data_IF_387051537949
#
_entry.id   IF_387051537949
#
_cell.length_a   1.000
_cell.length_b   1.000
_cell.length_c   1.000
_cell.angle_alpha   90.00
_cell.angle_beta   90.00
_cell.angle_gamma   90.00
#
_symmetry.space_group_name_H-M   'P 1'
#
loop_
_entity.id
_entity.type
_entity.pdbx_description
1 polymer ?
#
# COMPACT_ATOMS: atom_id res chain seq x y z
N UNK A 1 18.43 11.35 -11.48
CA UNK A 1 17.93 10.75 -12.48
C UNK A 1 16.76 10.06 -12.21
N UNK A 2 15.92 10.31 -13.28
CA UNK A 2 14.60 9.63 -13.24
C UNK A 2 13.93 8.61 -13.22
N UNK A 3 13.31 8.17 -11.98
CA UNK A 3 12.77 6.75 -12.03
C UNK A 3 12.06 6.24 -12.82
N UNK A 4 12.19 5.29 -13.74
CA UNK A 4 11.36 4.68 -15.02
C UNK A 4 10.51 4.33 -15.06
N UNK A 5 9.42 4.75 -14.81
CA UNK A 5 7.72 4.75 -15.05
C UNK A 5 7.03 3.30 -15.62
N UNK A 6 6.91 2.10 -14.74
CA UNK A 6 6.74 1.09 -15.03
C UNK A 6 5.50 0.67 -16.09
N UNK A 7 4.34 1.72 -15.95
CA UNK A 7 3.21 2.23 -16.89
C UNK A 7 3.76 2.58 -18.37
N UNK A 8 4.89 3.34 -17.97
CA UNK A 8 5.66 3.54 -19.60
C UNK A 8 6.60 2.82 -20.48
N UNK A 9 7.30 2.07 -19.50
CA UNK A 9 7.69 0.99 -19.64
C UNK A 9 6.90 0.01 -20.60
N UNK A 10 5.75 -0.37 -19.81
CA UNK A 10 5.06 -1.47 -20.55
C UNK A 10 3.80 -0.97 -21.59
N UNK A 11 3.85 0.49 -21.86
CA UNK A 11 3.20 1.03 -22.97
C UNK A 11 3.98 1.09 -24.16
N UNK A 12 5.53 1.09 -23.85
CA UNK A 12 6.85 0.86 -24.90
C UNK A 12 6.94 -0.80 -25.88
N UNK A 13 6.82 -1.95 -24.64
CA UNK A 13 7.21 -2.98 -25.38
C UNK A 13 5.62 -3.44 -25.83
N UNK A 14 4.39 -2.67 -25.16
CA UNK A 14 3.30 -3.39 -26.26
C UNK A 14 3.52 -2.99 -27.22
N UNK A 15 3.73 -1.63 -27.54
CA UNK A 15 2.96 -0.87 -28.83
C UNK A 15 4.38 -1.56 -29.98
N UNK A 16 6.06 -1.55 -28.99
CA UNK A 16 6.66 -2.29 -30.00
C UNK A 16 6.80 -3.94 -30.67
N UNK A 17 5.67 -4.49 -29.65
CA UNK A 17 5.01 -6.19 -30.32
C UNK A 17 3.79 -6.04 -31.32
N UNK A 18 3.14 -4.79 -31.37
CA UNK A 18 1.80 -4.34 -32.12
C UNK A 18 0.73 -4.90 -30.89
N UNK A 19 0.52 -5.45 -29.96
CA UNK A 19 -0.32 -5.74 -28.99
C UNK A 19 -1.46 -4.81 -28.59
N UNK A 20 -2.32 -4.57 -28.16
CA UNK A 20 -3.61 -4.01 -28.00
C UNK A 20 -3.48 -4.01 -26.59
N UNK A 21 -4.21 -2.88 -25.65
CA UNK A 21 -4.31 -3.37 -24.41
C UNK A 21 -5.24 -4.45 -23.65
N UNK A 22 -5.79 -4.61 -24.97
CA UNK A 22 -6.81 -6.10 -24.73
C UNK A 22 -6.01 -7.41 -24.53
N UNK A 23 -5.14 -7.34 -25.72
CA UNK A 23 -4.27 -8.48 -25.75
C UNK A 23 -3.49 -8.94 -25.20
N UNK A 24 -3.16 -7.85 -24.21
CA UNK A 24 -2.26 -8.00 -22.75
C UNK A 24 -2.98 -8.31 -21.79
N UNK A 25 -4.12 -7.62 -21.68
CA UNK A 25 -5.05 -7.76 -20.49
C UNK A 25 -5.56 -9.21 -20.61
N UNK A 26 -6.06 -10.16 -21.80
CA UNK A 26 -6.46 -11.76 -22.33
C UNK A 26 -5.07 -12.77 -21.83
N UNK A 27 -3.91 -12.31 -21.92
CA UNK A 27 -2.68 -13.04 -22.37
C UNK A 27 -2.58 -13.06 -20.44
N UNK A 28 -2.88 -11.75 -20.13
CA UNK A 28 -2.40 -11.57 -18.39
C UNK A 28 -3.27 -12.31 -17.91
N UNK A 29 -4.03 -12.65 -18.35
CA UNK A 29 -5.71 -13.09 -17.35
C UNK A 29 -5.81 -11.78 -16.26
N UNK A 30 -5.91 -10.70 -16.93
CA UNK A 30 -5.87 -9.66 -16.06
C UNK A 30 -7.20 -8.63 -17.11
N UNK A 31 -7.66 -7.63 -16.25
CA UNK A 31 -8.69 -7.04 -17.14
C UNK A 31 -7.87 -5.75 -17.94
N UNK A 32 -8.73 -6.18 -18.74
CA UNK A 32 -8.02 -4.40 -19.62
C UNK A 32 -8.37 -3.26 -19.12
N UNK A 33 -9.23 -2.71 -17.79
CA UNK A 33 -9.34 -1.26 -17.42
C UNK A 33 -8.16 -1.61 -16.36
N UNK A 34 -7.30 -2.87 -15.93
CA UNK A 34 -6.24 -2.78 -14.79
C UNK A 34 -4.52 -2.06 -15.98
N UNK A 35 -4.86 -2.78 -17.10
CA UNK A 35 -3.83 -2.55 -18.24
C UNK A 35 -4.04 -1.05 -18.47
N UNK A 36 -4.92 -0.30 -18.58
CA UNK A 36 -5.46 0.92 -18.98
C UNK A 36 -4.89 2.15 -17.62
N UNK A 37 -5.28 1.84 -16.37
CA UNK A 37 -4.75 2.64 -14.74
C UNK A 37 -2.92 2.12 -14.94
N UNK A 38 -2.41 1.06 -15.22
CA UNK A 38 -1.31 0.93 -15.30
C UNK A 38 -0.42 1.39 -16.31
N UNK A 39 -0.55 1.75 -17.29
CA UNK A 39 -0.23 2.76 -18.58
C UNK A 39 -0.28 4.26 -18.22
N UNK A 40 -1.88 4.24 -17.61
CA UNK A 40 -1.89 6.09 -17.60
C UNK A 40 -1.09 6.20 -16.40
N UNK A 41 -0.56 5.19 -15.27
CA UNK A 41 -0.07 5.93 -14.14
C UNK A 41 -0.85 6.06 -13.05
N UNK A 42 -2.11 5.86 -13.43
CA UNK A 42 -3.16 5.78 -12.26
C UNK A 42 -3.19 4.67 -11.55
N UNK A 43 -2.64 3.69 -11.23
CA UNK A 43 -2.29 2.73 -10.42
C UNK A 43 -0.65 2.71 -10.71
N UNK A 44 -0.23 2.08 -9.16
CA UNK A 44 1.17 1.10 -9.71
C UNK A 44 1.36 -0.49 -9.26
N UNK A 45 1.37 -0.94 -10.41
CA UNK A 45 0.64 -2.15 -10.20
C UNK A 45 1.82 -3.15 -8.90
N UNK A 46 0.94 -3.92 -8.95
CA UNK A 46 1.83 -5.10 -7.65
C UNK A 46 2.68 -5.93 -7.93
N UNK A 47 3.88 -6.75 -7.18
CA UNK A 47 4.74 -7.51 -7.59
C UNK A 47 4.45 -8.39 -8.39
N UNK A 48 2.91 -9.22 -7.74
CA UNK A 48 2.69 -10.73 -8.68
C UNK A 48 2.39 -9.83 -9.92
N UNK A 49 1.64 -8.92 -10.07
CA UNK A 49 1.36 -8.26 -11.44
C UNK A 49 2.23 -8.33 -12.66
N UNK A 50 3.45 -7.45 -12.02
CA UNK A 50 4.42 -7.18 -12.79
C UNK A 50 5.22 -8.22 -12.63
N UNK A 51 5.19 -9.36 -12.12
CA UNK A 51 5.56 -11.06 -12.63
C UNK A 51 4.82 -11.48 -13.46
N UNK A 52 3.64 -11.78 -13.81
CA UNK A 52 2.25 -11.93 -14.33
C UNK A 52 2.93 -11.33 -15.85
N UNK A 53 2.77 -9.83 -15.84
CA UNK A 53 3.47 -9.48 -16.80
C UNK A 53 4.42 -9.41 -17.76
N UNK A 54 5.62 -9.91 -16.69
CA UNK A 54 7.00 -10.36 -16.97
C UNK A 54 7.12 -11.27 -17.60
N UNK A 55 6.57 -12.48 -17.39
CA UNK A 55 6.73 -14.06 -17.37
C UNK A 55 5.95 -14.13 -18.95
N UNK A 56 4.70 -13.40 -19.09
CA UNK A 56 3.85 -13.42 -20.18
C UNK A 56 4.27 -12.86 -21.48
N UNK A 57 4.90 -11.44 -21.20
CA UNK A 57 5.56 -10.71 -22.07
C UNK A 57 7.36 -11.33 -22.21
N UNK A 58 7.48 -12.03 -21.47
CA UNK A 58 9.19 -12.59 -21.54
C UNK A 58 9.76 -11.08 -21.35
N UNK A 59 9.90 -9.93 -20.67
CA UNK A 59 10.67 -9.13 -20.14
C UNK A 59 10.64 -9.44 -18.92
N UNK A 60 11.84 -9.20 -17.99
CA UNK A 60 12.01 -8.90 -16.60
C UNK A 60 11.73 -7.28 -16.41
N UNK A 61 10.76 -6.83 -15.69
CA UNK A 61 10.31 -5.21 -15.20
C UNK A 61 10.99 -5.26 -14.10
N UNK A 62 11.93 -6.17 -13.34
CA UNK A 62 12.36 -6.40 -12.00
C UNK A 62 13.99 -5.17 -11.58
N UNK A 63 14.62 -5.71 -12.90
CA UNK A 63 16.02 -5.29 -12.97
C UNK A 63 15.48 -3.78 -12.76
N UNK A 64 14.72 -3.09 -12.68
CA UNK A 64 14.20 -1.38 -13.27
C UNK A 64 13.69 -0.94 -11.28
N UNK A 65 13.80 -1.80 -10.79
CA UNK A 65 13.36 -1.45 -8.75
C UNK A 65 14.16 -1.76 -8.35
N UNK A 66 15.35 -3.01 -8.33
CA UNK A 66 16.02 -3.34 -7.79
C UNK A 66 17.59 -2.79 -6.81
N UNK A 67 17.35 -1.45 -7.18
CA UNK A 67 18.35 -0.41 -7.39
C UNK A 67 18.28 0.21 -5.38
N UNK A 68 17.37 0.49 -5.16
CA UNK A 68 16.88 0.92 -3.66
C UNK A 68 16.70 0.37 -2.59
N UNK A 69 16.81 -1.19 -2.35
CA UNK A 69 16.23 -1.54 -1.14
C UNK A 69 17.75 -2.47 -0.96
N UNK A 70 18.38 -2.87 -1.72
CA UNK A 70 19.69 -3.99 -1.41
C UNK A 70 21.56 -3.43 -1.55
N UNK A 71 20.78 -1.62 -0.70
CA UNK A 71 22.01 -1.72 0.48
C UNK A 71 21.77 -1.83 1.60
N UNK A 72 22.14 -3.30 2.59
CA UNK A 72 22.97 -3.43 2.92
C UNK A 72 23.72 -4.80 3.21
N UNK A 73 24.76 -4.92 3.10
CA UNK A 73 25.54 -6.12 3.71
C UNK A 73 25.91 -7.42 2.48
N UNK A 74 24.98 -7.92 2.26
CA UNK A 74 25.40 -9.30 1.65
C UNK A 74 25.79 -9.72 0.25
N UNK A 75 25.21 -9.11 -0.37
CA UNK A 75 26.08 -9.04 -2.00
C UNK A 75 27.32 -8.39 -2.84
N UNK A 76 27.55 -7.40 -1.77
CA UNK A 76 29.12 -6.97 -2.07
C UNK A 76 30.45 -8.29 -1.91
N UNK A 77 30.16 -8.87 -0.84
CA UNK A 77 31.07 -10.09 -0.80
C UNK A 77 31.07 -11.06 -1.83
N UNK A 78 30.19 -11.46 -2.30
CA UNK A 78 30.01 -12.05 -3.59
C UNK A 78 30.39 -11.75 -4.51
N UNK A 79 30.14 -10.76 -4.99
CA UNK A 79 31.02 -9.77 -6.19
C UNK A 79 32.40 -9.97 -6.21
N UNK A 80 32.50 -9.18 -5.03
CA UNK A 80 34.01 -9.43 -4.80
C UNK A 80 35.19 -10.54 -5.07
N UNK A 81 34.40 -11.84 -4.42
CA UNK A 81 34.81 -13.36 -4.85
C UNK A 81 34.56 -13.83 -6.03
N UNK A 82 33.89 -13.18 -6.97
CA UNK A 82 33.83 -13.92 -8.28
C UNK A 82 34.61 -13.29 -8.93
N UNK A 83 34.87 -11.64 -9.09
CA UNK A 83 35.96 -10.82 -9.73
C UNK A 83 37.20 -11.86 -9.62
N UNK A 84 37.68 -11.83 -8.40
CA UNK A 84 39.06 -13.13 -8.72
C UNK A 84 39.02 -14.05 -9.25
N UNK A 85 37.91 -14.85 -9.29
CA UNK A 85 37.94 -15.62 -9.75
C UNK A 85 38.23 -16.00 -11.35
N UNK A 86 39.24 -16.86 -11.72
CA UNK A 86 39.86 -16.73 -12.96
C UNK A 86 39.71 -17.50 -14.18
N UNK A 87 39.04 -18.75 -13.84
CA UNK A 87 38.82 -19.89 -14.79
C UNK A 87 37.85 -19.64 -15.45
N UNK A 88 36.79 -18.40 -15.52
CA UNK A 88 35.44 -18.05 -16.31
C UNK A 88 35.87 -16.21 -17.15
N UNK A 89 36.23 -16.37 -18.50
CA UNK A 89 36.19 -15.22 -18.83
C UNK A 89 37.60 -14.35 -18.37
N UNK A 90 38.97 -14.47 -17.91
CA UNK A 90 39.87 -14.18 -17.20
C UNK A 90 40.34 -12.62 -17.76
N UNK A 91 40.09 -13.01 -19.37
CA UNK A 91 40.71 -11.57 -20.48
C UNK A 91 39.97 -10.22 -19.67
N UNK A 92 38.37 -10.32 -19.91
CA UNK A 92 37.32 -9.39 -19.16
C UNK A 92 37.71 -9.20 -17.55
N UNK A 93 37.95 -10.10 -16.78
CA UNK A 93 37.46 -9.68 -15.53
C UNK A 93 39.17 -9.23 -15.27
N UNK A 94 40.55 -9.30 -15.66
CA UNK A 94 42.08 -8.82 -15.74
C UNK A 94 41.84 -7.27 -16.32
N UNK A 95 40.80 -6.71 -17.19
CA UNK A 95 40.54 -5.75 -17.92
C UNK A 95 39.77 -4.73 -17.02
N UNK A 96 38.73 -5.38 -16.34
CA UNK A 96 37.90 -5.05 -15.25
C UNK A 96 39.05 -4.31 -14.19
N UNK A 97 40.27 -5.42 -13.45
CA UNK A 97 40.89 -4.79 -12.54
C UNK A 97 41.58 -4.00 -12.99
N UNK A 98 42.54 -4.01 -14.15
CA UNK A 98 43.30 -3.21 -14.48
C UNK A 98 42.64 -1.31 -14.90
N UNK A 99 41.60 -1.52 -15.30
CA UNK A 99 40.94 -0.36 -15.20
C UNK A 99 40.49 0.32 -13.59
N UNK A 100 40.03 -0.59 -12.81
CA UNK A 100 39.61 0.08 -11.67
C UNK A 100 41.54 0.43 -10.79
N UNK A 101 42.56 -0.72 -11.29
CA UNK A 101 43.59 0.34 -10.51
C UNK A 101 44.30 1.43 -11.32
N UNK A 102 44.12 1.80 -12.39
CA UNK A 102 44.50 3.24 -12.88
C UNK A 102 43.19 4.19 -12.33
N UNK A 103 42.36 4.02 -12.12
CA UNK A 103 40.89 5.07 -11.59
C UNK A 103 41.86 5.12 -10.12
N UNK A 104 42.06 4.09 -9.62
CA UNK A 104 42.40 4.45 -7.75
C UNK A 104 43.92 5.42 -8.09
N UNK A 105 44.97 4.75 -8.54
CA UNK A 105 45.56 5.04 -9.64
C UNK A 105 45.87 7.37 -9.67
N UNK A 106 44.70 7.12 -10.31
CA UNK A 106 44.33 8.31 -10.59
C UNK A 106 43.86 9.49 -9.72
N UNK A 107 42.83 8.91 -8.64
CA UNK A 107 42.74 9.46 -7.21
C UNK A 107 43.20 9.43 -6.03
N UNK A 108 44.28 8.54 -6.44
CA UNK A 108 45.38 9.10 -5.05
C UNK A 108 46.64 10.23 -5.72
N UNK A 109 46.84 10.19 -7.24
CA UNK A 109 47.61 11.61 -7.60
C UNK A 109 46.56 12.79 -7.52
N UNK A 110 45.34 13.03 -7.45
CA UNK A 110 44.26 13.79 -7.05
C UNK A 110 44.47 14.44 -5.49
N UNK A 111 44.55 13.32 -4.34
CA UNK A 111 45.07 13.82 -3.12
C UNK A 111 45.98 14.19 -2.80
N UNK A 112 46.87 13.68 -3.27
CA UNK A 112 48.29 14.27 -3.40
C UNK A 112 48.65 15.61 -3.59
N UNK A 113 47.80 16.06 -4.84
CA UNK A 113 48.06 17.07 -5.51
C UNK A 113 47.66 18.08 -4.46
N UNK A 114 46.64 18.15 -3.53
CA UNK A 114 45.41 18.87 -2.64
C UNK A 114 46.22 19.12 -1.61
N UNK A 115 46.96 18.17 -1.05
CA UNK A 115 48.28 18.17 0.20
C UNK A 115 49.56 19.59 -0.36
N UNK A 116 49.60 19.42 -1.55
CA UNK A 116 50.56 20.33 -1.78
C UNK A 116 50.18 22.04 -1.73
N UNK A 117 48.89 22.41 -1.94
CA UNK A 117 48.38 23.70 -1.67
C UNK A 117 47.89 24.22 -0.76
N UNK A 118 48.03 23.42 0.63
CA UNK A 118 47.56 23.64 1.86
C UNK A 118 48.43 24.41 2.53
N UNK A 119 49.82 25.22 2.21
CA UNK A 119 50.98 25.85 3.63
C UNK A 119 50.86 27.27 3.12
N UNK A 120 50.71 28.30 3.39
CA UNK A 120 50.86 29.22 3.65
C UNK A 120 49.92 30.12 4.66
N UNK A 121 50.16 31.61 5.56
CA UNK A 121 49.49 32.24 6.14
C UNK A 121 49.54 33.39 6.31
N UNK A 122 48.56 34.18 6.63
CA UNK A 122 48.51 35.69 7.59
C UNK A 122 47.57 36.78 7.21
N UNK A 123 46.96 37.57 7.87
CA UNK A 123 46.92 38.36 9.26
C UNK A 123 45.74 39.36 8.81
N UNK A 124 45.49 39.01 10.29
CA UNK A 124 44.99 40.29 11.16
C UNK A 124 44.81 41.75 10.62
N UNK A 125 43.59 42.59 11.38
CA UNK A 125 43.60 43.85 12.06
C UNK A 125 42.43 44.06 12.59
N UNK A 126 42.37 43.95 14.56
CA UNK A 126 41.99 45.09 15.17
C UNK A 126 42.26 46.29 15.14
N UNK A 127 41.74 47.47 15.51
CA UNK A 127 41.59 48.29 16.37
C UNK A 127 40.89 49.82 16.21
N UNK A 128 39.91 49.92 17.59
CA UNK A 128 39.83 50.55 18.94
C UNK A 128 39.21 52.09 18.55
N UNK A 129 38.41 52.40 19.23
CA UNK A 129 38.37 53.48 20.34
C UNK A 129 36.73 53.48 20.85
N UNK A 130 36.55 53.71 22.84
CA UNK A 130 35.82 54.16 23.05
C UNK A 130 34.92 54.91 23.11
N UNK A 131 33.43 55.22 23.97
CA UNK A 131 32.73 55.91 25.03
C UNK A 131 31.85 55.35 25.72
N UNK A 132 31.85 55.22 26.91
CA UNK A 132 30.29 55.04 27.67
C UNK A 132 29.09 56.04 28.12
N UNK A 133 27.79 55.64 27.45
CA UNK A 133 27.17 55.66 28.94
C UNK A 133 25.37 55.22 28.94
N UNK A 134 24.78 54.65 29.94
CA UNK A 134 23.58 54.70 30.43
C UNK A 134 22.62 54.18 29.24
N UNK A 135 21.82 53.11 29.61
CA UNK A 135 21.04 52.13 29.57
C UNK A 135 19.37 52.56 28.50
N UNK A 136 18.42 51.72 28.93
CA UNK A 136 18.19 50.85 27.65
C UNK A 136 16.55 51.54 27.28
N UNK A 137 16.74 50.88 25.56
CA UNK A 137 15.17 51.00 24.90
C UNK A 137 15.47 51.07 24.06
N UNK A 138 14.84 49.99 22.53
CA UNK A 138 14.52 50.23 21.37
C UNK A 138 15.05 50.19 20.20
N UNK A 139 15.08 49.46 19.23
CA UNK A 139 15.59 49.78 18.20
C UNK A 139 17.25 49.58 17.45
N UNK A 140 18.12 48.83 16.24
CA UNK A 140 17.19 48.37 15.65
C UNK A 140 18.12 47.22 14.39
N UNK A 141 17.34 46.49 13.82
CA UNK A 141 18.47 45.65 13.01
C UNK A 141 19.92 45.65 12.24
N UNK A 142 20.02 44.36 12.20
CA UNK A 142 21.39 43.88 11.23
C UNK A 142 20.44 43.33 10.23
N UNK A 143 20.67 44.30 8.84
CA UNK A 143 20.26 43.67 7.82
C UNK A 143 20.52 42.57 7.07
N UNK A 144 19.89 41.71 7.06
CA UNK A 144 20.06 40.53 6.00
C UNK A 144 19.01 40.89 4.53
N UNK A 145 19.76 41.68 3.82
CA UNK A 145 19.11 41.95 2.47
C UNK A 145 18.28 41.19 1.33
N UNK A 146 16.91 40.46 2.17
CA UNK A 146 16.05 39.98 0.75
C UNK A 146 15.51 41.04 1.07
N UNK A 147 15.09 41.38 0.18
CA UNK A 147 13.65 42.28 -0.80
C UNK A 147 12.36 42.04 -0.40
N UNK A 148 12.23 41.90 1.16
CA UNK A 148 10.39 40.94 1.17
C UNK A 148 9.52 42.47 0.88
N UNK A 149 8.95 41.65 0.10
CA UNK A 149 7.38 42.26 -0.01
C UNK A 149 6.79 41.51 1.35
N UNK A 150 6.65 42.45 2.36
CA UNK A 150 6.14 42.23 3.76
C UNK A 150 4.84 42.07 3.80
N UNK A 151 4.15 40.65 3.94
CA UNK A 151 2.97 40.55 3.29
C UNK A 151 2.07 41.11 4.60
N UNK A 152 1.27 42.08 4.52
CA UNK A 152 0.47 42.76 5.62
C UNK A 152 -0.96 41.51 5.95
N UNK A 153 -0.55 40.52 7.05
CA UNK A 153 -1.75 40.00 7.10
C UNK A 153 -3.27 39.93 7.74
N UNK A 154 -2.69 41.49 8.79
CA UNK A 154 -4.29 41.92 9.30
C UNK A 154 -5.07 42.50 8.14
N UNK A 155 -4.67 42.48 7.04
CA UNK A 155 -6.09 42.84 6.25
C UNK A 155 -7.11 41.44 6.00
N UNK A 156 -6.17 40.18 5.95
CA UNK A 156 -7.02 39.33 6.11
C UNK A 156 -7.64 38.13 7.18
N UNK A 157 -6.93 38.44 8.43
CA UNK A 157 -7.29 37.88 9.41
C UNK A 157 -7.26 39.01 10.59
N UNK A 158 -8.03 38.41 11.82
CA UNK A 158 -8.14 38.68 12.87
C UNK A 158 -7.58 38.66 13.77
N UNK A 159 -6.02 37.78 13.89
CA UNK A 159 -4.87 37.59 14.54
C UNK A 159 -3.84 37.01 13.53
N UNK A 160 -2.94 37.46 13.76
CA UNK A 160 -1.47 36.76 13.52
C UNK A 160 -0.34 36.46 14.96
N UNK A 161 0.26 35.26 14.68
CA UNK A 161 1.60 35.22 15.60
C UNK A 161 2.60 34.39 14.35
N UNK A 162 3.68 35.41 14.33
CA UNK A 162 4.94 34.66 13.61
C UNK A 162 5.72 33.91 13.98
N UNK A 163 6.24 32.42 13.95
CA UNK A 163 6.97 31.35 15.05
C UNK A 163 8.19 30.56 13.71
N UNK A 164 8.96 31.10 13.70
CA UNK A 164 10.11 30.94 12.60
C UNK A 164 9.52 31.04 11.15
N UNK A 165 9.77 30.01 10.64
CA UNK A 165 9.06 29.95 8.63
C UNK A 165 7.33 30.14 8.98
N UNK A 166 6.78 29.82 9.71
CA UNK A 166 5.35 29.74 9.85
C UNK A 166 4.87 31.26 10.29
N UNK A 167 3.71 31.69 9.53
CA UNK A 167 2.42 32.28 10.20
C UNK A 167 1.38 31.77 10.30
N UNK A 168 1.10 31.93 12.12
CA UNK A 168 -0.79 31.09 12.76
C UNK A 168 -1.39 32.42 12.52
N UNK A 169 -2.58 31.99 11.65
CA UNK A 169 -3.34 32.87 12.00
C UNK A 169 -5.05 32.57 12.21
N UNK A 170 -5.85 33.77 12.80
CA UNK A 170 -6.82 33.52 13.03
C UNK A 170 -7.77 34.23 12.40
N UNK A 171 -8.89 33.94 12.30
CA UNK A 171 -9.93 34.21 11.35
C UNK A 171 -11.60 34.08 12.00
N UNK A 172 -12.11 34.68 12.66
CA UNK A 172 -13.56 34.18 13.18
C UNK A 172 -13.76 33.44 13.71
N UNK A 173 -12.74 33.59 15.03
CA UNK A 173 -12.42 31.54 16.15
C UNK A 173 -12.10 30.90 15.21
N UNK A 174 -11.45 30.57 14.08
CA UNK A 174 -11.06 29.53 13.38
C UNK A 174 -9.45 29.64 13.54
N UNK A 175 -8.95 28.48 13.30
CA UNK A 175 -7.37 28.93 13.21
C UNK A 175 -6.61 28.07 11.85
N UNK A 176 -5.55 29.01 11.04
CA UNK A 176 -5.00 28.31 10.18
C UNK A 176 -3.48 28.96 10.31
N UNK A 177 -2.91 28.35 8.86
CA UNK A 177 -1.21 27.91 8.77
C UNK A 177 -1.18 28.69 7.34
N UNK A 178 -0.30 30.10 7.70
CA UNK A 178 -0.03 30.35 6.15
C UNK A 178 1.83 30.45 6.38
N UNK A 179 2.53 30.46 4.56
CA UNK A 179 3.62 30.81 4.87
C UNK A 179 4.15 31.97 4.93
N UNK A 180 5.34 32.68 5.75
CA UNK A 180 5.71 33.81 5.17
C UNK A 180 5.41 35.11 3.65
N UNK A 181 5.28 34.39 3.03
CA UNK A 181 4.98 35.02 1.79
C UNK A 181 3.22 35.01 1.44
N UNK A 182 2.68 34.80 2.75
CA UNK A 182 1.35 34.65 2.43
C UNK A 182 0.35 33.30 2.01
N UNK A 183 1.16 32.47 1.12
CA UNK A 183 0.24 31.22 0.77
C UNK A 183 -0.43 30.60 1.72
N UNK A 184 -1.54 30.04 2.02
CA UNK A 184 -2.13 29.67 3.25
C UNK A 184 -2.24 28.04 2.74
N UNK A 185 -1.49 27.58 3.82
CA UNK A 185 -0.99 25.50 4.13
C UNK A 185 -2.38 25.02 4.71
N UNK A 186 -2.74 25.97 6.08
CA UNK A 186 -4.28 25.44 6.67
C UNK A 186 -5.20 26.22 6.57
N UNK A 187 -6.30 26.01 5.93
CA UNK A 187 -7.45 27.40 5.81
C UNK A 187 -7.96 27.77 7.44
N UNK A 188 -8.61 28.96 7.63
CA UNK A 188 -9.45 28.79 8.83
C UNK A 188 -10.43 28.79 8.82
N UNK A 189 -10.65 27.26 9.18
CA UNK A 189 -11.90 26.76 8.91
C UNK A 189 -11.64 25.60 10.36
N UNK A 190 -10.83 25.30 10.84
CA UNK A 190 -10.38 24.56 12.06
C UNK A 190 -10.74 25.06 13.24
N UNK A 191 -11.15 24.32 14.48
CA UNK A 191 -11.66 24.82 15.76
C UNK A 191 -10.04 25.28 16.60
N UNK A 192 -8.88 24.26 16.20
CA UNK A 192 -7.46 24.29 16.58
C UNK A 192 -6.97 23.45 15.94
N UNK A 193 -5.40 23.26 15.45
CA UNK A 193 -4.94 22.21 14.72
C UNK A 193 -3.63 22.35 16.01
N UNK A 194 -2.56 21.40 16.07
CA UNK A 194 -1.69 20.83 16.68
C UNK A 194 -0.47 20.01 15.40
N UNK A 195 1.07 20.67 15.92
CA UNK A 195 1.72 20.14 15.06
C UNK A 195 2.45 18.67 15.54
N UNK A 196 2.62 17.42 15.11
CA UNK A 196 3.38 16.40 15.81
C UNK A 196 4.28 15.79 14.44
N UNK A 197 5.60 16.33 14.79
CA UNK A 197 6.59 16.37 14.01
C UNK A 197 6.51 16.76 12.82
N UNK A 198 6.34 15.67 11.40
CA UNK A 198 6.56 16.49 10.51
C UNK A 198 4.97 16.72 9.99
N UNK A 199 3.77 16.65 10.74
CA UNK A 199 2.09 17.00 10.31
C UNK A 199 1.50 17.53 10.84
N UNK A 200 0.57 17.85 10.88
CA UNK A 200 -0.64 19.21 11.39
C UNK A 200 -1.69 18.32 11.41
N UNK A 201 -2.79 17.78 12.65
CA UNK A 201 -3.22 17.49 13.29
C UNK A 201 -4.49 18.35 13.93
N UNK A 202 -5.31 18.96 12.50
CA UNK A 202 -6.71 19.42 12.82
C UNK A 202 -7.47 19.04 13.78
N UNK A 203 -8.24 19.98 13.92
CA UNK A 203 -9.77 19.38 14.61
C UNK A 203 -10.63 20.39 14.00
N UNK A 204 -11.82 19.87 13.90
CA UNK A 204 -13.43 20.46 13.43
C UNK A 204 -14.49 19.68 13.74
N UNK A 205 -15.41 20.29 14.59
CA UNK A 205 -16.35 19.74 15.23
C UNK A 205 -16.29 18.52 15.60
N UNK A 206 -15.18 18.47 16.59
CA UNK A 206 -14.61 17.16 17.64
C UNK A 206 -14.22 15.83 16.91
N UNK A 207 -13.82 16.28 15.48
CA UNK A 207 -13.03 14.95 14.63
C UNK A 207 -11.44 15.63 14.27
N UNK A 208 -10.88 14.76 13.83
CA UNK A 208 -9.41 14.82 13.78
C UNK A 208 -9.36 14.31 12.39
N UNK A 209 -7.95 15.56 11.72
CA UNK A 209 -7.52 15.23 10.33
C UNK A 209 -5.75 14.81 10.59
N UNK A 210 -5.64 14.54 9.08
CA UNK A 210 -4.06 14.82 8.86
C UNK A 210 -3.60 15.65 8.09
N UNK A 211 -2.88 16.45 7.95
CA UNK A 211 -2.67 17.65 6.88
C UNK A 211 -0.63 17.37 6.95
N UNK A 212 -0.32 16.93 5.69
CA UNK A 212 1.19 17.19 5.58
C UNK A 212 1.23 18.90 5.49
N UNK A 213 3.03 19.35 5.73
CA UNK A 213 3.62 20.86 5.64
C UNK A 213 3.14 21.42 4.39
N UNK A 214 3.14 20.46 3.45
CA UNK A 214 2.46 21.30 1.90
C UNK A 214 1.51 21.89 1.92
N UNK A 215 -0.05 21.68 3.29
CA UNK A 215 -1.32 21.74 3.23
C UNK A 215 -2.30 20.84 2.44
N UNK A 216 -1.76 19.57 2.13
CA UNK A 216 -2.43 18.32 1.48
C UNK A 216 -3.46 17.80 2.72
N UNK A 217 -4.70 18.19 2.64
CA UNK A 217 -5.08 16.85 3.25
C UNK A 217 -5.18 15.18 3.21
N UNK A 218 -4.14 14.39 3.97
CA UNK A 218 -4.18 13.02 3.93
C UNK A 218 -5.48 12.62 4.31
N UNK A 219 -6.09 13.19 5.76
CA UNK A 219 -6.99 12.36 6.94
C UNK A 219 -7.85 13.30 6.70
N UNK A 220 -9.42 13.61 5.94
CA UNK A 220 -10.00 14.61 6.49
C UNK A 220 -10.49 14.84 8.34
N UNK A 221 -11.23 16.07 8.09
CA UNK A 221 -11.74 16.11 9.59
C UNK A 221 -13.44 15.67 9.64
N UNK A 222 -13.51 13.67 9.42
CA UNK A 222 -14.53 13.07 8.99
C UNK A 222 -14.45 12.29 10.60
N UNK A 223 -13.76 11.79 10.74
CA UNK A 223 -12.64 10.71 12.21
C UNK A 223 -13.05 10.80 13.47
N UNK A 224 -13.34 10.13 14.00
CA UNK A 224 -12.55 10.28 15.80
C UNK A 224 -11.14 10.24 16.07
N UNK A 225 -10.98 9.70 15.57
CA UNK A 225 -9.60 8.96 15.37
C UNK A 225 -8.55 8.30 14.88
N UNK A 226 -7.23 8.53 14.53
CA UNK A 226 -6.81 7.25 13.44
C UNK A 226 -5.34 7.32 14.06
N UNK A 227 -4.44 5.84 13.34
CA UNK A 227 -3.65 5.26 14.25
C UNK A 227 -2.70 5.49 13.04
N UNK A 228 -1.38 5.81 12.92
CA UNK A 228 -0.67 5.47 11.40
C UNK A 228 0.62 4.31 12.44
N UNK A 229 0.45 3.04 11.43
CA UNK A 229 1.35 2.12 11.79
C UNK A 229 1.51 1.25 10.25
N UNK A 230 2.52 0.91 10.52
CA UNK A 230 2.88 0.36 9.58
C UNK A 230 3.42 0.96 8.12
N UNK A 231 3.35 2.17 8.17
CA UNK A 231 3.02 2.77 6.41
C UNK A 231 1.85 2.72 6.31
N UNK A 232 0.82 2.68 6.96
CA UNK A 232 -0.73 2.84 7.18
C UNK A 232 -1.68 3.76 7.80
N UNK A 233 -2.83 4.42 7.59
CA UNK A 233 -3.31 5.15 8.29
C UNK A 233 -4.62 4.01 8.85
N UNK A 234 -4.93 3.35 10.19
CA UNK A 234 -6.17 2.90 10.45
C UNK A 234 -7.38 4.57 11.21
N UNK A 235 -8.09 4.21 10.18
CA UNK A 235 -9.29 5.32 10.89
C UNK A 235 -10.21 4.90 11.42
N UNK A 236 -10.29 5.42 12.68
CA UNK A 236 -11.90 5.37 13.61
C UNK A 236 -13.19 6.09 13.06
N UNK A 237 -14.13 5.73 12.64
CA UNK A 237 -15.45 6.30 13.52
C UNK A 237 -16.29 5.73 14.24
N UNK A 238 -16.78 6.23 15.00
CA UNK A 238 -17.49 5.39 16.22
C UNK A 238 -16.76 3.89 16.35
N UNK A 239 -17.17 3.04 16.32
CA UNK A 239 -16.78 1.26 16.06
C UNK A 239 -17.05 1.29 14.84
N UNK A 240 -16.93 2.34 13.79
CA UNK A 240 -16.36 1.53 12.64
C UNK A 240 -14.96 1.77 12.36
N UNK A 241 -14.01 1.07 11.47
CA UNK A 241 -12.73 0.98 11.06
C UNK A 241 -12.69 0.96 9.34
N UNK A 242 -11.83 1.61 9.22
CA UNK A 242 -10.91 1.83 7.87
C UNK A 242 -9.63 1.79 7.52
N UNK A 243 -8.86 1.92 6.29
CA UNK A 243 -7.68 1.57 6.29
C UNK A 243 -7.42 2.95 5.43
N UNK A 244 -6.48 3.70 5.02
CA UNK A 244 -5.67 4.41 4.09
C UNK A 244 -4.25 4.65 4.07
N UNK A 245 -3.40 4.47 3.15
CA UNK A 245 -2.54 4.94 2.63
C UNK A 245 -1.89 6.50 3.26
N UNK A 246 -0.39 6.23 3.23
CA UNK A 246 0.14 8.13 3.97
C UNK A 246 -0.04 9.57 2.98
N UNK A 247 -0.95 8.98 1.46
CA UNK A 247 -1.27 9.68 0.65
C UNK A 247 -2.74 10.22 0.83
N UNK A 248 -3.87 9.61 1.80
CA UNK A 248 -4.60 9.73 1.78
C UNK A 248 -5.62 9.13 1.34
N UNK A 249 -5.09 7.99 0.18
CA UNK A 249 -6.14 7.16 -0.63
C UNK A 249 -6.67 6.20 0.49
N UNK A 250 -8.19 5.93 0.23
CA UNK A 250 -9.01 5.01 1.06
C UNK A 250 -8.57 3.65 0.37
N UNK A 251 -7.83 2.75 1.02
CA UNK A 251 -7.95 1.10 0.80
C UNK A 251 -8.90 0.00 1.43
N UNK A 252 -9.58 0.47 2.55
CA UNK A 252 -10.58 -0.06 3.36
C UNK A 252 -11.76 1.19 3.79
N UNK A 253 -12.74 1.13 3.67
CA UNK A 253 -13.70 2.16 3.55
C UNK A 253 -13.97 1.66 4.87
N UNK A 254 -14.02 3.39 5.91
CA UNK A 254 -14.32 3.34 7.58
C UNK A 254 -16.08 2.90 7.47
N UNK A 255 -15.87 1.46 7.52
CA UNK A 255 -17.64 1.19 7.56
C UNK A 255 -17.53 -0.22 7.74
N UNK A 256 -16.65 -0.96 8.20
CA UNK A 256 -16.67 -2.04 8.72
C UNK A 256 -16.47 -2.25 10.22
N UNK A 257 -17.08 -3.43 10.81
CA UNK A 257 -16.97 -3.30 12.33
C UNK A 257 -15.55 -3.56 13.35
N UNK A 258 -14.68 -4.42 12.11
CA UNK A 258 -13.65 -4.79 12.12
C UNK A 258 -12.92 -5.60 10.78
N UNK A 259 -11.77 -5.61 10.47
CA UNK A 259 -10.96 -6.04 9.25
C UNK A 259 -9.66 -6.69 9.85
N UNK A 260 -9.31 -7.82 8.91
CA UNK A 260 -8.36 -8.26 9.84
C UNK A 260 -7.55 -9.08 8.77
N UNK A 261 -5.99 -8.89 8.79
CA UNK A 261 -5.36 -9.24 7.17
C UNK A 261 -4.48 -10.04 7.78
N UNK A 262 -4.34 -10.88 6.90
CA UNK A 262 -3.59 -12.40 6.82
C UNK A 262 -3.30 -13.23 5.70
N UNK A 263 -1.96 -12.78 5.87
CA UNK A 263 -1.24 -13.80 4.11
C UNK A 263 -1.50 -12.99 3.15
N UNK A 264 -2.47 -12.70 2.40
CA UNK A 264 -2.44 -12.41 0.87
C UNK A 264 -3.99 -11.74 1.21
N UNK A 265 -5.14 -11.88 2.28
CA UNK A 265 -6.55 -11.49 2.31
C UNK A 265 -6.53 -10.51 3.40
N UNK A 266 -7.76 -9.87 3.33
CA UNK A 266 -8.78 -8.77 4.58
C UNK A 266 -9.60 -9.54 4.39
N UNK A 267 -9.93 -9.92 5.98
CA UNK A 267 -11.43 -10.64 6.67
C UNK A 267 -11.92 -9.52 7.18
N UNK A 268 -13.00 -9.38 7.00
CA UNK A 268 -13.99 -7.85 6.92
C UNK A 268 -14.88 -8.52 7.72
N UNK A 269 -15.57 -7.97 8.56
CA UNK A 269 -16.93 -8.14 9.68
C UNK A 269 -17.70 -7.02 9.44
N UNK A 270 -18.67 -6.76 8.86
CA UNK A 270 -19.40 -5.78 8.62
C UNK A 270 -21.29 -6.58 9.40
N UNK A 271 -21.69 -5.83 10.29
CA UNK A 271 -22.67 -5.86 10.97
C UNK A 271 -23.16 -7.44 11.13
N UNK A 272 -22.71 -8.22 11.68
CA UNK A 272 -22.56 -9.42 12.21
C UNK A 272 -21.85 -10.25 11.32
N UNK A 273 -21.68 -9.82 9.83
CA UNK A 273 -21.88 -10.58 8.23
C UNK A 273 -19.93 -10.71 8.10
N UNK A 274 -19.30 -11.60 8.06
CA UNK A 274 -18.27 -11.92 7.35
C UNK A 274 -17.89 -12.12 5.94
N UNK A 275 -16.94 -11.28 5.00
CA UNK A 275 -16.70 -11.15 4.06
C UNK A 275 -15.12 -11.33 3.42
N UNK A 276 -14.51 -11.43 2.17
CA UNK A 276 -13.24 -12.16 1.92
C UNK A 276 -12.99 -10.34 1.06
N UNK A 277 -11.60 -9.81 1.11
CA UNK A 277 -10.94 -9.00 0.42
C UNK A 277 -9.70 -9.08 0.20
N UNK A 278 -9.20 -8.40 -1.16
CA UNK A 278 -7.74 -8.18 -1.61
C UNK A 278 -6.68 -7.46 -0.87
N UNK A 279 -5.53 -7.34 -0.58
CA UNK A 279 -4.78 -6.50 -0.20
C UNK A 279 -5.16 -4.89 -0.98
N UNK A 280 -5.56 -4.99 -2.39
CA UNK A 280 -5.80 -4.11 -2.96
C UNK A 280 -6.99 -2.99 -2.78
N UNK A 281 -7.57 -3.83 -1.78
CA UNK A 281 -8.98 -3.05 -1.24
C UNK A 281 -10.21 -3.39 -1.80
N UNK A 282 -9.90 -4.40 -2.83
CA UNK A 282 -11.34 -5.02 -3.47
C UNK A 282 -12.17 -6.36 -2.97
N UNK A 283 -13.30 -6.33 -3.02
CA UNK A 283 -14.00 -6.77 -2.13
C UNK A 283 -14.48 -8.30 -3.36
N UNK A 284 -13.40 -9.17 -2.81
CA UNK A 284 -13.76 -10.56 -3.45
C UNK A 284 -14.90 -11.38 -2.55
N UNK A 285 -15.10 -11.53 -1.54
CA UNK A 285 -16.50 -11.99 -0.88
C UNK A 285 -17.29 -11.08 0.01
N UNK A 286 -18.18 -10.48 -0.22
CA UNK A 286 -19.31 -9.35 0.62
C UNK A 286 -19.43 -10.27 1.67
N UNK A 287 -19.70 -9.27 2.99
CA UNK A 287 -20.25 -9.56 4.29
C UNK A 287 -21.62 -9.65 4.40
N UNK A 288 -22.19 -10.96 3.84
CA UNK A 288 -23.85 -11.57 3.79
C UNK A 288 -23.44 -12.53 4.83
N UNK A 289 -22.29 -13.81 5.14
CA UNK A 289 -22.39 -14.67 5.97
C UNK A 289 -22.46 -14.77 7.04
N UNK A 290 -22.38 -15.75 7.47
CA UNK A 290 -22.50 -15.56 9.41
C UNK A 290 -21.28 -16.47 9.59
N UNK A 291 -21.79 -18.03 8.85
CA UNK A 291 -20.79 -18.95 9.05
C UNK A 291 -19.50 -18.79 8.14
N UNK A 292 -18.16 -18.51 8.40
CA UNK A 292 -17.12 -18.72 7.45
C UNK A 292 -16.01 -18.96 7.51
N UNK A 293 -15.13 -19.91 7.21
CA UNK A 293 -14.26 -20.58 7.04
C UNK A 293 -13.36 -21.36 6.05
N UNK A 294 -12.20 -20.86 6.37
CA UNK A 294 -11.22 -21.17 5.23
C UNK A 294 -10.28 -22.34 5.02
N UNK A 295 -10.47 -23.38 4.06
CA UNK A 295 -9.60 -24.76 4.32
C UNK A 295 -9.02 -24.33 2.96
N UNK A 296 -7.61 -24.39 2.89
CA UNK A 296 -6.53 -24.84 1.41
C UNK A 296 -7.31 -23.71 0.60
N UNK A 297 -8.17 -23.89 -1.04
CA UNK A 297 -8.56 -23.38 -1.62
C UNK A 297 -9.97 -23.01 -1.50
N UNK A 298 -10.71 -23.52 -0.62
CA UNK A 298 -12.26 -23.50 -0.78
C UNK A 298 -12.60 -22.44 0.72
N UNK A 299 -14.06 -21.70 0.73
CA UNK A 299 -14.55 -20.92 1.49
C UNK A 299 -16.05 -21.67 1.97
N UNK A 300 -15.81 -22.35 2.96
CA UNK A 300 -17.07 -22.64 3.63
C UNK A 300 -18.21 -21.62 4.50
N UNK A 301 -19.07 -21.34 3.81
CA UNK A 301 -20.44 -20.45 4.21
C UNK A 301 -21.26 -20.66 4.45
N UNK A 302 -21.97 -19.77 5.52
CA UNK A 302 -23.54 -20.12 5.84
C UNK A 302 -23.89 -18.89 5.72
N UNK A 303 -25.82 -19.02 5.56
CA UNK A 303 -26.26 -17.76 4.94
C UNK A 303 -27.53 -18.35 5.22
N UNK A 304 -28.12 -17.21 5.95
CA UNK A 304 -29.98 -17.91 6.49
C UNK A 304 -30.07 -19.16 7.09
N UNK A 305 -28.90 -19.79 7.57
CA UNK A 305 -29.12 -21.29 8.23
C UNK A 305 -28.91 -22.64 7.44
N UNK A 306 -28.25 -21.81 6.14
CA UNK A 306 -28.12 -22.93 4.72
C UNK A 306 -26.67 -22.73 4.59
N UNK A 307 -26.33 -23.82 3.97
CA UNK A 307 -24.72 -23.85 3.86
C UNK A 307 -24.71 -23.95 2.77
N UNK A 308 -23.08 -23.48 2.09
CA UNK A 308 -22.79 -23.51 0.72
C UNK A 308 -21.01 -23.86 0.83
N UNK A 309 -20.49 -23.15 0.03
CA UNK A 309 -19.26 -23.56 -1.00
C UNK A 309 -18.83 -22.61 -2.24
N UNK A 310 -17.27 -22.07 -1.50
CA UNK A 310 -16.77 -20.91 -2.91
C UNK A 310 -15.68 -21.33 -2.73
N UNK A 311 -14.81 -21.01 -4.01
CA UNK A 311 -13.21 -20.83 -4.29
C UNK A 311 -12.64 -19.55 -3.36
N UNK A 312 -11.93 -19.21 -3.60
CA UNK A 312 -11.08 -18.14 -2.95
C UNK A 312 -11.25 -17.35 -3.65
N UNK A 313 -11.62 -17.38 -5.46
CA UNK A 313 -11.82 -15.95 -5.94
C UNK A 313 -13.00 -15.52 -6.13
N UNK A 314 -13.92 -15.76 -4.96
CA UNK A 314 -15.46 -15.97 -4.39
C UNK A 314 -16.68 -16.36 -5.48
N UNK A 315 -16.05 -17.31 -6.49
CA UNK A 315 -16.95 -18.02 -7.33
C UNK A 315 -17.59 -18.76 -6.36
N UNK A 316 -18.79 -18.84 -6.50
CA UNK A 316 -19.42 -20.10 -5.97
C UNK A 316 -19.77 -21.35 -6.44
N UNK A 317 -19.46 -22.35 -5.77
CA UNK A 317 -19.04 -23.80 -6.04
C UNK A 317 -20.59 -24.28 -5.95
N UNK A 318 -21.24 -24.47 -4.71
CA UNK A 318 -22.50 -24.67 -3.68
C UNK A 318 -22.87 -23.98 -3.52
N UNK A 319 -24.43 -23.27 -4.04
CA UNK A 319 -24.87 -22.47 -2.86
C UNK A 319 -25.73 -22.36 -1.70
N UNK A 320 -25.70 -21.65 -0.76
CA UNK A 320 -25.81 -21.83 0.37
C UNK A 320 -27.72 -22.43 0.08
N UNK A 321 -27.81 -23.65 0.20
CA UNK A 321 -29.41 -23.85 -0.17
C UNK A 321 -29.52 -25.03 0.90
N UNK A 322 -28.69 -25.71 1.05
CA UNK A 322 -28.42 -27.11 2.21
C UNK A 322 -28.71 -27.26 3.84
N UNK A 323 -29.77 -27.92 4.55
CA UNK A 323 -30.07 -27.44 5.89
C UNK A 323 -28.58 -28.38 6.40
N UNK A 324 -27.97 -29.20 6.09
CA UNK A 324 -26.96 -29.80 6.64
C UNK A 324 -25.73 -29.90 5.23
N UNK A 325 -23.95 -29.82 5.93
CA UNK A 325 -23.33 -29.66 5.10
C UNK A 325 -22.34 -30.11 5.51
N UNK A 326 -21.53 -31.19 5.35
CA UNK A 326 -20.34 -31.95 5.43
C UNK A 326 -19.10 -32.70 4.65
N UNK A 327 -18.07 -31.97 4.53
CA UNK A 327 -17.02 -32.72 4.19
C UNK A 327 -16.40 -33.60 4.75
N UNK A 328 -15.96 -34.81 3.51
CA UNK A 328 -15.06 -36.07 4.07
C UNK A 328 -14.13 -36.41 2.90
N UNK A 329 -12.98 -36.11 2.92
CA UNK A 329 -12.48 -35.96 1.77
C UNK A 329 -12.69 -35.19 0.46
N UNK A 330 -12.77 -36.28 -0.21
CA UNK A 330 -13.30 -35.24 -1.61
C UNK A 330 -14.94 -35.45 -1.81
N UNK A 331 -15.49 -35.84 -0.85
CA UNK A 331 -17.10 -35.69 -0.75
C UNK A 331 -17.73 -34.71 -0.25
N UNK A 332 -19.11 -34.11 -0.31
CA UNK A 332 -19.72 -32.96 0.23
C UNK A 332 -20.85 -33.77 0.42
N UNK A 333 -21.28 -33.98 2.09
CA UNK A 333 -22.54 -34.74 1.84
C UNK A 333 -23.12 -33.42 2.35
N UNK A 334 -24.30 -33.58 2.04
CA UNK A 334 -25.69 -32.18 2.19
C UNK A 334 -27.06 -33.07 2.43
N UNK A 335 -28.06 -32.34 2.99
CA UNK A 335 -29.01 -32.67 3.47
C UNK A 335 -30.04 -30.75 2.77
N UNK A 336 -31.12 -31.50 2.34
CA UNK A 336 -32.27 -30.56 1.72
C UNK A 336 -33.65 -31.05 1.82
N UNK A 337 -34.31 -30.48 3.19
CA UNK A 337 -35.63 -30.83 3.10
C UNK A 337 -35.82 -32.25 3.61
N UNK A 338 -35.07 -32.41 4.25
CA UNK A 338 -34.32 -33.65 5.13
C UNK A 338 -34.40 -35.13 4.39
N UNK A 339 -33.98 -34.69 2.73
CA UNK A 339 -33.10 -35.65 2.16
C UNK A 339 -32.07 -35.55 2.07
N UNK A 340 -31.13 -36.64 1.81
CA UNK A 340 -29.82 -37.01 1.54
C UNK A 340 -29.52 -36.40 0.30
N UNK A 341 -28.19 -36.24 0.16
CA UNK A 341 -27.57 -36.08 -1.37
C UNK A 341 -26.25 -36.31 -1.27
N UNK A 342 -24.99 -36.37 -1.93
CA UNK A 342 -23.92 -36.41 -2.09
C UNK A 342 -23.41 -35.89 -3.60
N UNK A 343 -22.34 -34.85 -3.45
CA UNK A 343 -21.65 -33.98 -4.56
C UNK A 343 -20.07 -34.11 -4.56
N UNK A 344 -19.22 -33.63 -5.26
CA UNK A 344 -17.86 -33.82 -5.18
C UNK A 344 -17.44 -32.43 -4.77
N UNK A 345 -16.35 -31.83 -4.72
CA UNK A 345 -16.03 -30.20 -4.29
C UNK A 345 -15.99 -29.35 -5.62
N UNK A 346 -16.15 -29.60 -6.52
CA UNK A 346 -16.45 -29.16 -7.55
C UNK A 346 -17.87 -28.94 -7.71
N UNK A 347 -18.65 -28.91 -6.69
CA UNK A 347 -20.63 -28.73 -7.05
C UNK A 347 -20.63 -29.80 -7.67
N UNK A 348 -20.18 -30.84 -8.59
CA UNK A 348 -21.14 -31.75 -9.39
C UNK A 348 -21.90 -32.87 -8.55
N UNK A 349 -22.94 -33.34 -8.28
CA UNK A 349 -24.01 -33.81 -7.82
C UNK A 349 -23.89 -35.13 -8.73
N UNK A 350 -23.54 -35.92 -7.11
CA UNK A 350 -23.38 -37.40 -7.37
C UNK A 350 -24.46 -38.33 -7.14
N UNK A 351 -25.22 -37.71 -5.90
CA UNK A 351 -26.78 -38.20 -5.72
C UNK A 351 -27.18 -36.76 -5.37
N UNK A 352 -28.50 -36.71 -5.96
CA UNK A 352 -29.39 -35.80 -5.74
C UNK A 352 -30.21 -36.04 -4.28
N UNK A 353 -30.16 -35.21 -3.68
CA UNK A 353 -31.14 -34.80 -2.16
C UNK A 353 -32.57 -35.17 -2.41
N UNK A 354 -32.40 -36.37 -2.63
CA UNK A 354 -33.92 -37.11 -2.74
C UNK A 354 -34.56 -38.43 -2.06
N UNK A 355 -33.27 -38.93 -1.67
CA UNK A 355 -33.01 -40.41 -0.55
C UNK A 355 -33.54 -39.92 0.80
N UNK A 356 -34.49 -40.83 1.86
CA UNK A 356 -34.79 -40.84 3.13
C UNK A 356 -33.57 -41.13 4.08
N UNK A 357 -32.44 -42.00 3.27
CA UNK A 357 -31.09 -42.36 4.51
C UNK A 357 -30.13 -42.44 3.35
N UNK A 358 -28.60 -42.25 3.63
CA UNK A 358 -28.00 -42.90 2.44
C UNK A 358 -26.97 -42.87 3.85
N UNK A 359 -26.16 -44.09 3.30
CA UNK A 359 -24.75 -44.57 4.01
C UNK A 359 -23.76 -45.07 3.12
N UNK A 360 -22.34 -44.41 3.04
CA UNK A 360 -21.20 -44.89 2.52
C UNK A 360 -20.74 -45.85 2.43
N UNK A 361 -20.34 -47.10 2.04
CA UNK A 361 -19.82 -48.56 2.58
C UNK A 361 -18.82 -48.98 1.33
N UNK A 362 -17.42 -48.47 1.09
CA UNK A 362 -16.55 -48.68 0.34
C UNK A 362 -16.74 -47.89 -0.56
N UNK A 363 -17.12 -48.20 -2.08
CA UNK A 363 -17.36 -47.63 -3.48
C UNK A 363 -18.73 -47.74 -4.03
N UNK A 364 -19.89 -47.64 -2.27
CA UNK A 364 -20.79 -47.73 -2.71
C UNK A 364 -21.84 -46.87 -1.48
N UNK A 365 -22.87 -46.36 -2.50
CA UNK A 365 -23.58 -45.59 -1.18
C UNK A 365 -24.55 -46.30 -1.25
N UNK A 366 -25.16 -46.41 -0.08
CA UNK A 366 -26.65 -46.92 0.06
C UNK A 366 -27.81 -46.46 0.38
N UNK A 367 -28.66 -46.55 -0.81
CA UNK A 367 -29.86 -45.18 -0.16
C UNK A 367 -30.92 -45.72 -0.14
N UNK A 368 -31.50 -45.42 0.93
CA UNK A 368 -33.18 -45.72 0.84
C UNK A 368 -34.10 -44.76 0.02
N UNK A 369 -35.20 -45.13 -0.53
CA UNK A 369 -36.51 -44.10 -0.79
C UNK A 369 -37.36 -44.58 -0.58
N UNK A 370 -37.86 -44.42 0.14
CA UNK A 370 -39.96 -44.73 0.07
C UNK A 370 -40.20 -46.47 0.66
N UNK A 371 -38.61 -46.11 1.43
CA UNK A 371 -38.89 -47.60 1.91
C UNK A 371 -37.90 -48.57 0.76
N UNK A 372 -37.53 -48.41 0.07
CA UNK A 372 -36.91 -49.23 -1.07
C UNK A 372 -35.27 -48.78 -1.09
N UNK A 373 -34.57 -49.53 -0.45
CA UNK A 373 -33.00 -49.78 -0.75
C UNK A 373 -32.37 -50.08 -2.41
N UNK A 374 -31.44 -49.32 -2.27
CA UNK A 374 -30.50 -49.45 -3.45
C UNK A 374 -29.13 -49.03 -3.56
N UNK A 375 -28.09 -49.66 -4.20
CA UNK A 375 -26.43 -49.34 -4.13
C UNK A 375 -26.42 -48.44 -5.26
N UNK A 376 -25.55 -47.03 -5.01
CA UNK A 376 -24.83 -46.63 -6.15
C UNK A 376 -23.80 -46.41 -6.39
N UNK A 377 -22.75 -46.61 -7.27
CA UNK A 377 -21.34 -46.93 -7.09
C UNK A 377 -20.90 -45.30 -7.37
N UNK A 378 -19.96 -44.78 -6.46
CA UNK A 378 -20.06 -43.91 -6.35
C UNK A 378 -18.31 -43.21 -6.78
#
# INVERSE_FOLDING_TARGET
MKTLDFGKQLIKIRKARGLTQTDVAEKCNITTRTIQRIESGAVKPRSSTIKIISETLGVDFFETENQNSKLKSHTFLWYIKDLFNFKTNAMKKISILSTSILILTFICINIFSIDAQSKTPKKEQETVLKRQDKNPKKEQNTKLEIQDKKVDYTKDFDEYKIEGNYVFVTKNNKHGLVTLDGKIIVPCIYDKFVFEGRFIIPFKNHKRGLINLDGKVIVPCEYDRFEIEGGFIVTLNGNKQGLMNLDGETIIPCIYDRFEVEQSFVFTLKNNKRGLMNLDGETIIPCEYHGFEIEGSFVFVSKYNKYGLMNLDGKTIIPCEYDKFKVDNNFVFVSKYNKHGLMNLDGKVIIPCEYDTMKIEGAFAIVTKNGKTKNIQI
#
